data_IF_397201553121
#
_entry.id   IF_397201553121
#
_cell.length_a   1.000
_cell.length_b   1.000
_cell.length_c   1.000
_cell.angle_alpha   90.00
_cell.angle_beta   90.00
_cell.angle_gamma   90.00
#
_symmetry.space_group_name_H-M   'P 1'
#
loop_
_entity.id
_entity.type
_entity.pdbx_description
1 polymer ?
#
# COMPACT_ATOMS: atom_id res chain seq x y z
N UNK A 1 5.11 -15.07 3.69
CA UNK A 1 7.03 -15.22 4.15
C UNK A 1 7.23 -16.29 4.40
N UNK A 2 6.33 -17.31 5.43
CA UNK A 2 6.42 -18.42 5.83
C UNK A 2 7.20 -19.53 5.26
N UNK A 3 6.29 -19.56 4.03
CA UNK A 3 6.88 -20.50 2.42
C UNK A 3 8.33 -20.07 2.11
N UNK A 4 9.04 -18.85 2.23
CA UNK A 4 10.06 -18.68 1.86
C UNK A 4 11.33 -19.12 2.53
N UNK A 5 10.71 -19.04 3.87
CA UNK A 5 11.66 -19.08 5.35
C UNK A 5 11.69 -20.70 5.02
N UNK A 6 10.55 -21.38 4.65
CA UNK A 6 10.54 -23.12 5.49
C UNK A 6 11.64 -23.15 3.41
N UNK A 7 11.68 -23.04 2.65
CA UNK A 7 11.94 -23.33 1.54
C UNK A 7 13.45 -22.55 1.58
N UNK A 8 14.28 -21.83 2.23
CA UNK A 8 15.31 -21.46 2.72
C UNK A 8 15.60 -20.33 1.52
N UNK A 9 14.64 -19.38 1.17
CA UNK A 9 14.91 -18.01 0.18
C UNK A 9 14.48 -16.95 0.96
N UNK A 10 14.52 -17.22 2.41
CA UNK A 10 14.73 -15.93 2.78
C UNK A 10 14.88 -15.83 4.34
N UNK A 11 15.95 -15.88 4.88
CA UNK A 11 16.46 -15.61 6.09
C UNK A 11 15.59 -15.65 7.43
N UNK A 12 16.00 -16.55 8.08
CA UNK A 12 15.02 -16.71 9.52
C UNK A 12 14.60 -15.18 10.00
N UNK A 13 14.13 -14.88 10.38
CA UNK A 13 13.07 -13.73 11.12
C UNK A 13 13.72 -13.90 11.99
N UNK A 14 13.91 -12.53 12.66
CA UNK A 14 14.32 -12.40 14.38
C UNK A 14 13.43 -12.91 15.33
N UNK A 15 13.72 -13.35 16.11
CA UNK A 15 12.22 -13.62 17.66
C UNK A 15 12.41 -15.22 17.33
N UNK A 16 10.74 -15.20 18.03
CA UNK A 16 10.02 -16.51 18.34
C UNK A 16 8.79 -16.44 18.00
N UNK A 17 8.00 -17.00 17.23
CA UNK A 17 6.25 -17.31 17.33
C UNK A 17 6.34 -16.21 16.82
N UNK A 18 4.82 -15.47 17.51
CA UNK A 18 3.84 -14.66 17.09
C UNK A 18 5.04 -12.89 17.27
N UNK A 19 6.21 -12.75 17.80
CA UNK A 19 7.03 -11.51 18.02
C UNK A 19 7.82 -11.75 17.12
N UNK A 20 8.14 -12.91 15.63
CA UNK A 20 8.72 -12.76 15.00
C UNK A 20 8.88 -11.77 14.29
N UNK A 21 10.14 -10.93 14.16
CA UNK A 21 10.44 -9.55 12.78
C UNK A 21 11.15 -9.84 12.06
N UNK A 22 10.76 -9.26 11.24
CA UNK A 22 11.50 -8.77 9.46
C UNK A 22 12.01 -7.64 9.45
N UNK A 23 13.50 -7.89 8.99
CA UNK A 23 14.51 -6.69 9.30
C UNK A 23 14.10 -5.93 7.82
N UNK A 24 15.01 -5.18 7.56
CA UNK A 24 14.83 -4.69 6.25
C UNK A 24 15.63 -5.55 5.05
N UNK A 25 16.70 -6.20 5.53
CA UNK A 25 17.10 -7.31 4.55
C UNK A 25 16.13 -8.86 4.11
N UNK A 26 15.25 -8.83 5.06
CA UNK A 26 14.10 -9.59 4.30
C UNK A 26 13.12 -8.91 3.68
N UNK A 27 13.26 -7.78 3.36
CA UNK A 27 11.84 -7.20 2.60
C UNK A 27 13.30 -6.60 1.11
N UNK A 28 14.52 -6.90 1.10
CA UNK A 28 15.39 -6.90 -0.15
C UNK A 28 15.01 -8.36 -0.45
N UNK A 29 15.56 -9.46 0.25
CA UNK A 29 15.32 -10.60 0.00
C UNK A 29 13.77 -11.03 -0.65
N UNK A 30 12.87 -10.38 -0.28
CA UNK A 30 11.57 -10.75 -0.47
C UNK A 30 11.23 -10.11 -1.81
N UNK A 31 11.53 -8.80 -2.23
CA UNK A 31 12.00 -8.04 -3.53
C UNK A 31 12.51 -8.67 -4.52
N UNK A 32 13.81 -8.79 -4.30
CA UNK A 32 14.64 -9.96 -5.13
C UNK A 32 13.65 -11.21 -5.84
N UNK A 33 13.08 -11.63 -5.14
CA UNK A 33 12.17 -13.28 -5.39
C UNK A 33 11.60 -12.74 -5.94
N UNK A 34 10.66 -11.82 -5.66
CA UNK A 34 9.27 -10.93 -6.29
C UNK A 34 9.92 -10.43 -8.16
N UNK A 35 10.56 -9.96 -8.13
CA UNK A 35 11.14 -9.41 -9.32
C UNK A 35 11.42 -10.42 -10.10
N UNK A 36 12.19 -11.25 -10.17
CA UNK A 36 12.91 -12.62 -10.28
C UNK A 36 11.40 -13.44 -11.09
N UNK A 37 10.48 -13.51 -10.21
CA UNK A 37 9.35 -14.30 -9.91
C UNK A 37 8.50 -13.31 -11.62
N UNK A 38 8.86 -12.67 -11.21
CA UNK A 38 7.66 -11.85 -12.57
C UNK A 38 8.69 -11.88 -14.07
N UNK A 39 9.84 -12.17 -14.05
CA UNK A 39 10.53 -12.60 -14.92
C UNK A 39 10.71 -14.15 -15.60
N UNK A 40 10.01 -14.82 -14.98
CA UNK A 40 9.80 -15.93 -15.12
C UNK A 40 10.74 -17.37 -14.41
N UNK A 41 11.53 -16.93 -13.75
CA UNK A 41 12.23 -17.69 -13.06
C UNK A 41 11.69 -18.49 -11.88
N UNK A 42 12.49 -19.89 -11.75
CA UNK A 42 12.12 -20.72 -11.27
C UNK A 42 12.66 -20.65 -9.08
N UNK A 43 11.61 -20.42 -8.92
CA UNK A 43 12.04 -20.89 -7.02
C UNK A 43 13.60 -21.23 -6.70
N UNK A 44 14.37 -22.48 -7.51
CA UNK A 44 15.31 -23.23 -7.13
C UNK A 44 16.39 -22.24 -7.57
N UNK A 45 16.45 -21.84 -9.17
CA UNK A 45 17.29 -21.07 -9.71
C UNK A 45 17.43 -19.49 -8.83
N UNK A 46 16.34 -19.20 -8.54
CA UNK A 46 16.53 -18.03 -7.72
C UNK A 46 17.42 -18.62 -6.25
N UNK A 47 16.96 -19.03 -5.47
CA UNK A 47 17.60 -19.58 -4.60
C UNK A 47 19.02 -19.82 -4.63
N UNK A 48 19.87 -19.87 -5.90
CA UNK A 48 21.38 -20.71 -5.98
C UNK A 48 21.66 -19.33 -6.35
N UNK A 49 21.06 -18.36 -6.76
CA UNK A 49 21.16 -16.85 -7.13
C UNK A 49 21.51 -16.00 -6.14
N UNK A 50 20.68 -16.11 -5.28
CA UNK A 50 20.67 -15.57 -4.46
C UNK A 50 21.28 -15.75 -2.69
N UNK A 51 22.40 -16.84 -2.76
CA UNK A 51 23.29 -17.78 -2.15
C UNK A 51 24.27 -16.76 -1.78
N UNK A 52 24.63 -16.06 -0.46
CA UNK A 52 25.74 -15.69 -0.24
C UNK A 52 25.94 -14.19 -1.03
N UNK A 53 24.79 -13.58 -1.17
CA UNK A 53 24.16 -12.35 -1.81
C UNK A 53 23.98 -11.29 -0.53
N UNK A 54 25.14 -10.02 -0.41
CA UNK A 54 25.05 -9.07 0.31
C UNK A 54 23.55 -7.97 0.49
N UNK A 55 23.42 -7.81 1.60
CA UNK A 55 22.00 -6.68 1.63
C UNK A 55 22.42 -5.68 0.49
N UNK A 56 23.49 -5.34 0.45
CA UNK A 56 23.69 -3.86 -0.32
C UNK A 56 24.08 -4.36 -2.01
N UNK A 57 24.50 -5.43 -1.96
CA UNK A 57 24.50 -5.84 -3.40
C UNK A 57 23.17 -6.57 -3.96
N UNK A 58 21.76 -7.09 -3.28
CA UNK A 58 21.04 -7.08 -3.44
C UNK A 58 19.65 -5.63 -3.51
N UNK A 59 20.38 -4.80 -2.74
CA UNK A 59 19.74 -3.52 -2.69
C UNK A 59 20.11 -2.44 -3.91
N UNK A 60 20.94 -2.84 -4.61
CA UNK A 60 21.47 -2.30 -5.91
C UNK A 60 20.99 -2.92 -6.97
N UNK A 61 20.94 -4.52 -6.90
CA UNK A 61 20.29 -4.84 -7.70
C UNK A 61 18.52 -4.68 -8.16
N UNK A 62 18.15 -4.36 -7.19
CA UNK A 62 16.64 -4.08 -6.90
C UNK A 62 16.50 -2.43 -7.32
N UNK A 63 17.36 -1.34 -6.95
CA UNK A 63 17.15 -0.10 -7.78
C UNK A 63 17.78 -0.18 -9.09
N UNK A 64 18.21 -0.92 -9.72
CA UNK A 64 18.77 -0.96 -11.41
C UNK A 64 17.69 -2.03 -11.48
N UNK A 65 16.69 -2.74 -11.33
CA UNK A 65 15.41 -3.48 -11.89
C UNK A 65 14.29 -2.07 -11.84
N UNK A 66 14.34 -1.97 -10.38
CA UNK A 66 12.99 -0.84 -10.25
C UNK A 66 13.42 0.44 -11.05
N UNK A 67 13.94 0.74 -11.43
CA UNK A 67 14.61 1.97 -12.35
C UNK A 67 14.01 2.55 -13.24
N UNK A 68 14.02 1.61 -14.45
CA UNK A 68 12.84 1.89 -15.47
C UNK A 68 11.47 1.85 -15.33
N UNK A 69 11.15 0.87 -13.84
CA UNK A 69 9.59 1.14 -13.96
C UNK A 69 8.97 2.30 -12.85
N UNK A 70 10.33 2.96 -12.10
CA UNK A 70 9.96 4.28 -11.69
C UNK A 70 10.12 5.39 -12.59
N UNK A 71 10.79 5.37 -13.86
CA UNK A 71 10.94 6.22 -14.63
C UNK A 71 9.65 6.61 -15.16
N UNK A 72 9.38 5.54 -15.96
CA UNK A 72 8.36 5.11 -16.25
C UNK A 72 6.84 5.15 -15.74
N UNK A 73 6.78 5.04 -14.50
CA UNK A 73 5.99 5.03 -13.61
C UNK A 73 6.14 6.91 -13.19
N UNK A 74 6.99 7.60 -12.80
CA UNK A 74 6.93 8.81 -12.88
C UNK A 74 6.05 9.79 -13.57
N UNK A 75 6.88 9.25 -15.12
CA UNK A 75 5.54 9.78 -16.28
C UNK A 75 4.44 9.44 -15.95
N UNK A 76 3.83 8.48 -15.63
CA UNK A 76 2.52 7.83 -15.75
C UNK A 76 2.21 8.54 -14.05
N UNK A 77 2.88 8.54 -13.71
CA UNK A 77 2.37 9.38 -12.43
C UNK A 77 1.96 10.58 -12.13
N UNK A 78 2.66 11.06 -13.12
CA UNK A 78 2.07 12.81 -13.19
C UNK A 78 0.81 13.06 -14.50
N UNK A 79 1.03 12.28 -15.48
CA UNK A 79 -0.19 11.57 -15.90
C UNK A 79 -1.38 10.78 -15.75
N UNK A 80 -1.22 10.20 -14.37
CA UNK A 80 -2.27 9.80 -13.85
C UNK A 80 -2.53 10.02 -12.91
N UNK A 81 -2.18 11.34 -11.85
CA UNK A 81 -2.85 11.97 -11.30
C UNK A 81 -3.30 13.02 -11.70
N UNK A 82 -3.73 13.18 -13.33
CA UNK A 82 -5.03 14.10 -13.41
C UNK A 82 -5.82 12.99 -14.13
N UNK A 83 -5.68 11.49 -14.02
CA UNK A 83 -6.96 11.01 -14.66
C UNK A 83 -7.97 10.76 -13.22
N UNK A 84 -7.49 9.88 -12.14
CA UNK A 84 -8.61 9.77 -11.17
C UNK A 84 -8.09 9.74 -9.34
N UNK A 85 -7.85 11.63 -9.27
CA UNK A 85 -7.77 12.13 -8.13
C UNK A 85 -9.03 12.65 -8.12
N UNK A 86 -10.03 11.86 -7.95
CA UNK A 86 -11.43 12.74 -7.33
C UNK A 86 -11.09 13.48 -6.16
N UNK A 87 -11.23 14.73 -6.52
CA UNK A 87 -11.17 15.64 -4.82
C UNK A 87 -12.31 15.31 -4.27
N UNK A 88 -11.85 14.75 -2.98
CA UNK A 88 -12.92 14.81 -1.86
C UNK A 88 -12.71 16.21 -0.94
N UNK A 89 -14.38 16.54 -0.63
CA UNK A 89 -14.94 17.07 -0.15
C UNK A 89 -15.25 16.74 1.26
N UNK A 90 -14.42 16.92 2.55
CA UNK A 90 -14.56 17.05 3.76
C UNK A 90 -15.39 17.91 4.34
N UNK A 91 -16.67 17.40 5.26
CA UNK A 91 -17.75 18.35 6.16
C UNK A 91 -17.68 17.35 7.57
N UNK A 92 -17.93 18.12 8.45
CA UNK A 92 -17.94 17.55 9.74
C UNK A 92 -18.91 17.66 10.03
N UNK A 93 -19.62 16.60 11.02
CA UNK A 93 -21.35 16.27 11.26
C UNK A 93 -21.22 16.68 12.46
N UNK A 94 -20.38 15.84 13.69
CA UNK A 94 -20.49 15.92 15.01
C UNK A 94 -19.35 15.57 15.62
N UNK A 95 -19.59 15.46 16.77
CA UNK A 95 -17.86 14.94 17.73
C UNK A 95 -17.96 13.44 16.82
N UNK A 96 -16.58 13.20 16.47
CA UNK A 96 -15.66 11.92 16.25
C UNK A 96 -16.62 11.50 14.70
N UNK A 97 -17.59 12.59 13.99
CA UNK A 97 -18.70 11.87 12.70
C UNK A 97 -18.22 13.40 11.47
N UNK A 98 -17.81 12.50 10.34
CA UNK A 98 -17.16 13.37 9.34
C UNK A 98 -18.03 12.63 8.10
N UNK A 99 -18.48 13.71 7.15
CA UNK A 99 -18.88 13.07 6.06
C UNK A 99 -17.85 13.11 4.93
N UNK A 100 -17.34 12.79 3.67
CA UNK A 100 -16.20 12.45 2.76
C UNK A 100 -17.30 12.43 1.61
N UNK A 101 -17.19 12.99 0.77
CA UNK A 101 -17.93 13.78 -0.55
C UNK A 101 -16.95 13.82 -1.55
N UNK A 102 -17.35 12.97 -2.67
CA UNK A 102 -16.68 13.60 -4.20
C UNK A 102 -17.08 14.44 -4.64
N UNK A 103 -15.97 15.27 -4.97
CA UNK A 103 -16.28 16.51 -5.54
C UNK A 103 -16.92 16.81 -7.31
N UNK A 104 -17.01 15.56 -8.12
CA UNK A 104 -17.86 15.41 -9.22
C UNK A 104 -19.13 15.14 -9.13
N UNK A 105 -19.40 14.64 -7.95
CA UNK A 105 -20.84 14.25 -7.22
C UNK A 105 -21.66 15.37 -7.48
N UNK A 106 -23.10 15.32 -7.83
CA UNK A 106 -23.83 16.27 -7.59
C UNK A 106 -24.10 16.57 -6.30
N UNK A 107 -23.83 15.40 -5.10
CA UNK A 107 -23.86 15.01 -3.84
C UNK A 107 -22.72 16.49 -2.75
N UNK A 108 -21.79 16.69 -3.84
CA UNK A 108 -20.85 17.96 -3.43
C UNK A 108 -21.43 19.22 -3.28
N UNK A 109 -22.33 19.64 -3.59
CA UNK A 109 -23.00 20.53 -3.89
C UNK A 109 -23.12 21.31 -2.58
N UNK A 110 -23.03 22.48 -2.03
CA UNK A 110 -23.03 23.27 -1.09
C UNK A 110 -24.16 23.17 -0.19
N UNK A 111 -25.96 23.32 -0.69
CA UNK A 111 -26.87 22.51 -0.20
C UNK A 111 -27.24 21.43 -0.21
N UNK A 112 -26.67 20.67 -1.19
CA UNK A 112 -26.86 18.98 -0.43
C UNK A 112 -26.05 18.28 0.67
N UNK A 113 -24.40 18.65 0.76
CA UNK A 113 -23.89 18.80 1.92
C UNK A 113 -24.74 19.35 2.72
N UNK A 114 -25.15 20.65 3.18
CA UNK A 114 -25.79 20.69 4.31
C UNK A 114 -26.75 20.02 4.79
N UNK A 115 -27.76 19.71 3.77
CA UNK A 115 -29.36 19.37 3.84
C UNK A 115 -28.55 17.69 4.43
N UNK A 116 -27.52 17.04 3.95
CA UNK A 116 -27.03 15.36 4.32
C UNK A 116 -26.51 15.86 6.01
N UNK A 117 -25.71 16.80 6.11
CA UNK A 117 -25.15 17.26 7.35
C UNK A 117 -26.26 17.62 8.18
N UNK A 118 -27.85 18.14 8.31
CA UNK A 118 -28.81 17.96 8.87
C UNK A 118 -29.47 17.56 8.85
N UNK A 119 -29.30 16.46 8.10
CA UNK A 119 -30.15 15.22 8.21
C UNK A 119 -29.36 13.76 9.48
N UNK A 120 -28.26 13.47 8.89
CA UNK A 120 -27.58 13.17 10.16
C UNK A 120 -27.03 13.45 11.09
N UNK A 121 -27.04 14.60 11.49
CA UNK A 121 -27.22 15.35 12.69
C UNK A 121 -28.60 15.01 13.66
N UNK A 122 -30.07 15.18 12.62
CA UNK A 122 -30.64 14.50 13.44
C UNK A 122 -30.83 13.50 13.31
N UNK A 123 -30.51 12.37 12.84
CA UNK A 123 -30.80 11.00 13.22
C UNK A 123 -29.82 10.48 14.45
N UNK A 124 -28.73 11.08 14.49
CA UNK A 124 -27.65 11.00 15.05
C UNK A 124 -28.54 11.69 16.59
N UNK A 125 -28.59 12.63 17.03
CA UNK A 125 -29.86 12.94 18.03
C UNK A 125 -30.89 12.68 18.60
N UNK A 126 -31.10 11.74 17.40
CA UNK A 126 -32.39 10.60 18.08
C UNK A 126 -31.83 9.65 18.53
N UNK A 127 -30.66 8.91 18.21
CA UNK A 127 -29.96 7.99 18.71
C UNK A 127 -29.27 7.79 20.16
N UNK A 128 -29.08 8.99 20.94
CA UNK A 128 -28.60 9.57 22.00
C UNK A 128 -29.76 8.99 23.48
N UNK A 129 -31.04 9.52 22.57
CA UNK A 129 -32.02 8.75 23.71
C UNK A 129 -32.43 7.32 23.64
N UNK A 130 -31.69 6.41 23.99
CA UNK A 130 -32.33 5.09 24.00
C UNK A 130 -31.14 4.43 25.63
#
# INVERSE_FOLDING_TARGET
MRFYVANGLLDRPEGTGTAATYNYRHLLQLLSIKIRQREGQSLDKIKVEMKDVTGDALERRIATSLAPALESGADTTVEREDGHAHNWRRAPIADGIELHIREDSPASREEAVIAMREAVRAALGRADIR
#
